data_IF_166632489828
#
_entry.id   IF_166632489828
#
_cell.length_a   1.000
_cell.length_b   1.000
_cell.length_c   1.000
_cell.angle_alpha   90.00
_cell.angle_beta   90.00
_cell.angle_gamma   90.00
#
_symmetry.space_group_name_H-M   'P 1'
#
loop_
_entity.id
_entity.type
_entity.pdbx_description
1 polymer ?
#
# COMPACT_ATOMS: atom_id res chain seq x y z
N UNK A 1 64.33 -26.38 -9.94
CA UNK A 1 62.92 -26.08 -9.20
C UNK A 1 62.83 -24.90 -8.78
N UNK A 2 63.32 -23.54 -8.82
CA UNK A 2 63.04 -22.10 -8.67
C UNK A 2 62.10 -22.21 -9.59
N UNK A 3 62.33 -21.90 -10.89
CA UNK A 3 61.28 -21.60 -11.70
C UNK A 3 60.62 -22.20 -12.12
N UNK A 4 60.04 -23.53 -11.66
CA UNK A 4 58.72 -24.49 -11.90
C UNK A 4 58.01 -23.70 -10.57
N UNK A 5 58.20 -23.06 -9.65
CA UNK A 5 57.57 -22.45 -8.80
C UNK A 5 56.93 -21.36 -8.80
N UNK A 6 57.80 -20.58 -9.94
CA UNK A 6 57.23 -19.10 -10.37
C UNK A 6 56.07 -19.47 -11.38
N UNK A 7 56.46 -20.29 -12.60
CA UNK A 7 55.23 -21.03 -13.18
C UNK A 7 53.93 -21.19 -12.57
N UNK A 8 54.05 -21.42 -11.32
CA UNK A 8 52.92 -22.36 -10.77
C UNK A 8 51.72 -20.90 -10.27
N UNK A 9 52.42 -20.02 -9.50
CA UNK A 9 52.27 -18.88 -9.07
C UNK A 9 51.52 -17.64 -10.25
N UNK A 10 52.01 -18.15 -11.45
CA UNK A 10 51.40 -17.22 -12.52
C UNK A 10 50.14 -17.46 -12.65
N UNK A 11 49.74 -18.90 -12.78
CA UNK A 11 48.74 -19.55 -12.56
C UNK A 11 47.38 -19.25 -12.27
N UNK A 12 47.94 -18.76 -10.98
CA UNK A 12 46.87 -18.70 -10.24
C UNK A 12 46.25 -17.90 -9.82
N UNK A 13 46.74 -16.60 -10.65
CA UNK A 13 46.27 -14.94 -10.52
C UNK A 13 45.48 -14.84 -11.86
N UNK A 14 44.82 -15.10 -12.34
CA UNK A 14 44.00 -15.37 -13.62
C UNK A 14 42.56 -15.84 -13.50
N UNK A 15 42.30 -16.14 -11.74
CA UNK A 15 40.62 -16.39 -11.34
C UNK A 15 39.49 -15.24 -11.49
N UNK A 16 39.88 -13.66 -10.90
CA UNK A 16 39.29 -12.76 -10.72
C UNK A 16 38.17 -11.85 -11.75
N UNK A 17 38.92 -12.15 -12.73
CA UNK A 17 38.95 -11.41 -14.11
C UNK A 17 37.49 -11.58 -15.29
N UNK A 18 36.66 -12.38 -14.72
CA UNK A 18 35.32 -12.93 -15.58
C UNK A 18 34.30 -12.88 -14.30
N UNK A 19 34.02 -11.73 -13.56
CA UNK A 19 32.51 -11.66 -12.83
C UNK A 19 32.22 -10.61 -13.50
N UNK A 20 31.65 -10.16 -15.11
CA UNK A 20 30.86 -9.12 -15.20
C UNK A 20 29.39 -10.04 -15.10
N UNK A 21 29.02 -9.81 -14.06
CA UNK A 21 27.64 -9.40 -13.41
C UNK A 21 26.98 -8.32 -13.84
N UNK A 22 26.45 -8.75 -15.45
CA UNK A 22 25.49 -7.72 -16.02
C UNK A 22 24.64 -7.40 -15.18
N UNK A 23 24.72 -6.14 -14.24
CA UNK A 23 23.70 -5.64 -13.92
C UNK A 23 22.29 -5.18 -15.11
N UNK A 24 21.56 -6.53 -14.74
CA UNK A 24 20.08 -5.98 -15.38
C UNK A 24 19.80 -5.66 -14.40
N UNK A 25 19.35 -4.05 -14.93
CA UNK A 25 18.41 -3.31 -14.14
C UNK A 25 17.37 -3.81 -13.88
N UNK A 26 16.99 -4.80 -12.75
CA UNK A 26 15.63 -5.34 -12.56
C UNK A 26 14.38 -4.98 -13.46
N UNK A 27 13.76 -5.19 -14.17
CA UNK A 27 12.59 -4.48 -14.33
C UNK A 27 11.69 -3.84 -13.06
N UNK A 28 11.41 -3.69 -12.68
CA UNK A 28 10.44 -3.01 -11.34
C UNK A 28 9.09 -3.10 -11.89
N UNK A 29 8.87 -4.76 -11.74
CA UNK A 29 7.20 -4.92 -12.39
C UNK A 29 6.66 -4.51 -10.77
N UNK A 30 6.19 -3.28 -10.84
CA UNK A 30 5.26 -3.12 -9.60
C UNK A 30 4.11 -3.78 -9.48
N UNK A 31 3.86 -4.38 -8.61
CA UNK A 31 2.42 -4.98 -7.90
C UNK A 31 1.07 -3.72 -8.10
N UNK A 32 0.50 -3.94 -8.42
CA UNK A 32 -1.26 -3.37 -8.34
C UNK A 32 -2.19 -4.03 -7.31
N UNK A 33 -2.30 -3.76 -6.04
CA UNK A 33 -3.46 -4.10 -5.09
C UNK A 33 -4.74 -3.50 -4.88
N UNK A 34 -5.31 -4.85 -4.85
CA UNK A 34 -6.88 -4.08 -4.92
C UNK A 34 -7.66 -4.90 -3.56
N UNK A 35 -8.41 -4.05 -3.42
CA UNK A 35 -9.16 -4.34 -1.68
C UNK A 35 -10.86 -4.27 -1.96
N UNK A 36 -11.76 -4.68 -1.31
CA UNK A 36 -13.09 -4.53 -1.44
C UNK A 36 -13.57 -5.08 -0.55
N UNK A 37 -14.43 -3.41 0.48
CA UNK A 37 -14.89 -3.96 1.34
C UNK A 37 -16.79 -4.05 1.46
N UNK A 38 -17.21 -4.74 1.55
CA UNK A 38 -18.53 -5.26 2.02
C UNK A 38 -19.19 -4.61 3.56
N UNK A 39 -20.16 -3.94 3.11
CA UNK A 39 -21.30 -3.37 4.37
C UNK A 39 -22.10 -3.56 4.56
N UNK A 40 -23.00 -4.47 5.18
CA UNK A 40 -24.73 -4.80 5.34
C UNK A 40 -25.31 -3.65 5.56
N UNK A 41 -26.26 -3.33 4.75
CA UNK A 41 -27.11 -1.95 4.45
C UNK A 41 -28.08 -2.19 5.76
N UNK A 42 -28.88 -3.36 5.93
CA UNK A 42 -29.77 -3.47 7.25
C UNK A 42 -29.09 -3.34 8.82
N UNK A 43 -28.30 -3.50 9.26
CA UNK A 43 -27.22 -4.05 9.96
C UNK A 43 -26.58 -2.44 10.37
N UNK A 44 -26.74 -1.10 9.86
CA UNK A 44 -26.16 -0.08 10.23
C UNK A 44 -27.24 1.05 11.24
N UNK A 45 -26.64 1.19 12.36
CA UNK A 45 -27.67 2.20 13.26
C UNK A 45 -28.18 3.18 12.91
N UNK A 46 -29.23 3.24 12.05
CA UNK A 46 -30.41 4.47 11.39
C UNK A 46 -31.45 3.83 12.01
N UNK A 47 -32.43 4.76 12.22
CA UNK A 47 -33.95 4.59 11.22
C UNK A 47 -34.07 4.92 10.23
N UNK A 48 -33.75 6.00 9.71
CA UNK A 48 -33.96 6.28 7.99
C UNK A 48 -33.64 5.65 7.18
N UNK A 49 -34.00 4.90 6.16
CA UNK A 49 -33.35 3.61 5.21
C UNK A 49 -32.07 4.60 4.14
N UNK A 50 -32.27 5.42 4.11
CA UNK A 50 -31.35 6.38 3.36
C UNK A 50 -29.93 6.83 4.11
N UNK A 51 -30.08 7.07 5.30
CA UNK A 51 -29.01 6.80 6.10
C UNK A 51 -28.43 5.82 6.57
N UNK A 52 -28.98 4.98 6.39
CA UNK A 52 -28.64 3.06 6.74
C UNK A 52 -27.55 3.03 5.21
N UNK A 53 -28.12 3.78 3.83
CA UNK A 53 -27.53 3.66 2.64
C UNK A 53 -26.10 4.48 2.53
N UNK A 54 -26.49 5.61 3.53
CA UNK A 54 -25.40 6.75 3.40
C UNK A 54 -23.85 5.72 4.61
N UNK A 55 -24.49 5.34 5.64
CA UNK A 55 -23.68 4.85 6.50
C UNK A 55 -22.88 3.14 6.32
N UNK A 56 -23.89 2.31 5.13
CA UNK A 56 -23.03 1.33 4.62
C UNK A 56 -21.99 1.61 3.62
N UNK A 57 -22.49 3.00 2.81
CA UNK A 57 -21.33 3.73 2.05
C UNK A 57 -19.96 3.74 2.54
N UNK A 58 -20.06 4.59 3.94
CA UNK A 58 -18.99 4.91 4.52
C UNK A 58 -17.98 3.71 5.06
N UNK A 59 -19.12 2.82 5.75
CA UNK A 59 -18.38 1.63 6.48
C UNK A 59 -17.79 0.05 5.36
N UNK A 60 -18.29 0.41 4.07
CA UNK A 60 -17.35 -0.05 3.03
C UNK A 60 -16.58 0.23 2.72
N UNK A 61 -16.15 1.28 2.53
CA UNK A 61 -14.84 2.92 2.25
C UNK A 61 -14.23 1.98 3.33
N UNK A 62 -14.54 2.30 4.61
CA UNK A 62 -13.55 2.10 6.04
C UNK A 62 -13.16 0.72 6.05
N UNK A 63 -13.93 -0.67 5.50
CA UNK A 63 -13.24 -1.96 5.58
C UNK A 63 -12.79 -2.07 4.27
N UNK A 64 -12.97 -1.31 2.93
CA UNK A 64 -11.92 -1.34 1.78
C UNK A 64 -10.16 -0.88 2.15
N UNK A 65 -11.15 -0.56 3.01
CA UNK A 65 -9.26 0.48 3.55
C UNK A 65 -8.07 -0.18 4.29
N UNK A 66 -9.13 -0.98 5.12
CA UNK A 66 -8.54 -1.66 5.92
C UNK A 66 -8.12 -2.82 5.31
N UNK A 67 -8.81 -4.01 4.70
CA UNK A 67 -8.44 -4.89 3.68
C UNK A 67 -6.95 -4.40 2.88
N UNK A 68 -7.07 -3.36 2.43
CA UNK A 68 -5.57 -2.62 1.60
C UNK A 68 -4.86 -2.46 2.56
N UNK A 69 -4.97 -2.20 3.55
CA UNK A 69 -3.81 -1.56 4.85
C UNK A 69 -3.62 -2.87 5.30
N UNK A 70 -4.22 -4.28 5.55
CA UNK A 70 -3.79 -5.60 5.86
C UNK A 70 -2.69 -6.32 4.69
N UNK A 71 -2.94 -5.66 3.40
CA UNK A 71 -2.13 -6.27 2.41
C UNK A 71 -0.88 -6.09 1.84
N UNK A 72 -0.89 -4.57 2.23
CA UNK A 72 0.39 -3.70 2.29
C UNK A 72 1.09 -3.65 3.71
N UNK A 73 1.06 -4.03 4.78
CA UNK A 73 1.81 -4.17 5.73
C UNK A 73 2.07 -5.45 5.85
N UNK A 74 0.81 -6.35 5.55
CA UNK A 74 1.41 -7.94 5.54
C UNK A 74 0.28 -8.27 7.17
N UNK A 75 -0.81 -7.65 7.65
CA UNK A 75 -1.18 -7.84 8.65
C UNK A 75 -2.20 -8.37 8.44
N UNK A 76 -2.68 -9.38 9.49
CA UNK A 76 -4.15 -9.72 9.52
C UNK A 76 -4.91 -9.24 10.57
N UNK A 77 -5.88 -8.27 10.78
CA UNK A 77 -6.60 -7.41 11.52
C UNK A 77 -8.00 -8.52 11.95
N UNK A 78 -7.73 -9.11 13.33
CA UNK A 78 -8.33 -10.53 13.91
C UNK A 78 -9.98 -9.85 14.18
N UNK A 79 -11.09 -10.08 13.90
CA UNK A 79 -11.97 -9.29 14.51
C UNK A 79 -12.59 -10.38 15.44
N UNK A 80 -12.00 -10.04 16.55
CA UNK A 80 -12.55 -10.83 18.05
C UNK A 80 -13.61 -10.92 18.50
N UNK A 81 -15.15 -11.39 17.69
CA UNK A 81 -16.36 -11.35 18.89
C UNK A 81 -15.96 -12.93 19.65
N UNK A 82 -16.10 -12.71 21.21
CA UNK A 82 -16.19 -13.46 22.23
C UNK A 82 -17.44 -14.08 21.98
N UNK A 83 -17.09 -15.38 21.50
CA UNK A 83 -17.98 -16.57 21.73
C UNK A 83 -17.59 -17.35 22.51
N UNK A 84 -18.50 -17.85 23.56
CA UNK A 84 -18.17 -17.95 25.32
C UNK A 84 -17.01 -19.04 25.49
N UNK A 85 -15.57 -18.85 25.83
CA UNK A 85 -14.91 -19.99 26.77
C UNK A 85 -13.86 -20.45 26.51
N UNK A 86 -13.08 -19.70 25.65
CA UNK A 86 -11.84 -19.83 25.23
C UNK A 86 -10.84 -18.81 24.54
N UNK A 87 -10.38 -18.83 26.01
CA UNK A 87 -9.13 -17.43 26.21
C UNK A 87 -7.93 -17.77 25.38
N UNK A 88 -7.83 -17.21 24.04
CA UNK A 88 -6.56 -17.61 23.09
C UNK A 88 -6.01 -16.13 22.69
N UNK A 89 -5.00 -16.13 23.15
CA UNK A 89 -4.12 -14.95 23.40
C UNK A 89 -4.38 -13.66 22.63
N UNK A 90 -4.77 -12.43 23.84
CA UNK A 90 -5.28 -11.34 22.96
C UNK A 90 -3.82 -10.39 22.46
N UNK A 91 -3.46 -10.63 21.36
CA UNK A 91 -3.29 -9.50 21.06
C UNK A 91 -3.77 -8.15 20.46
N UNK A 92 -4.03 -7.81 21.15
CA UNK A 92 -4.69 -6.41 20.88
C UNK A 92 -3.82 -5.35 20.56
N UNK A 93 -3.10 -5.38 18.86
CA UNK A 93 -2.44 -4.22 18.73
C UNK A 93 -3.71 -3.47 17.86
N UNK A 94 -3.88 -2.35 19.01
CA UNK A 94 -4.78 -0.69 18.16
C UNK A 94 -3.93 -0.09 17.29
N UNK A 95 -3.75 -0.82 16.33
CA UNK A 95 -3.21 -0.11 15.14
C UNK A 95 -4.56 0.66 14.72
N UNK A 96 -4.33 1.95 15.24
CA UNK A 96 -4.85 3.28 14.73
C UNK A 96 -4.56 3.09 13.37
N UNK A 97 -5.05 2.87 12.22
CA UNK A 97 -5.28 3.19 10.63
C UNK A 97 -5.68 4.80 10.88
N UNK A 98 -4.43 5.48 11.00
CA UNK A 98 -4.62 7.13 10.46
C UNK A 98 -4.24 7.16 9.20
N UNK A 99 -4.15 6.25 8.24
CA UNK A 99 -3.70 6.63 7.11
C UNK A 99 -4.65 6.70 6.01
N UNK A 100 -4.83 7.53 5.06
CA UNK A 100 -5.43 7.30 3.58
C UNK A 100 -3.59 6.76 3.08
N UNK A 101 -4.18 5.49 2.54
CA UNK A 101 -3.04 5.04 2.08
C UNK A 101 -2.63 5.42 0.95
N UNK A 102 -1.60 6.30 0.78
CA UNK A 102 -1.23 7.39 -0.27
C UNK A 102 -1.01 6.92 -1.88
N UNK A 103 -1.77 7.24 -2.86
CA UNK A 103 -1.70 6.61 -3.34
C UNK A 103 -3.04 5.72 -4.32
N UNK A 104 -4.16 5.53 -2.95
CA UNK A 104 -5.24 4.40 -2.91
C UNK A 104 -6.15 4.87 -3.81
N UNK A 105 -6.55 4.66 -4.88
CA UNK A 105 -7.77 5.08 -5.59
C UNK A 105 -9.31 4.09 -5.15
N UNK A 106 -10.59 4.55 -5.04
CA UNK A 106 -11.51 4.11 -4.94
C UNK A 106 -12.18 3.75 -6.91
N UNK A 107 -11.84 2.57 -7.13
CA UNK A 107 -12.05 2.52 -8.28
C UNK A 107 -14.04 2.62 -8.65
N UNK A 108 -14.76 2.05 -7.14
CA UNK A 108 -16.37 1.76 -7.58
C UNK A 108 -16.80 1.64 -6.34
N UNK A 109 -18.16 2.41 -6.22
CA UNK A 109 -18.92 2.11 -4.78
C UNK A 109 -19.83 1.67 -5.10
N UNK A 110 -20.80 0.64 -5.29
CA UNK A 110 -21.77 0.33 -5.48
C UNK A 110 -22.66 -0.25 -4.57
N UNK A 111 -24.61 -0.66 -4.77
CA UNK A 111 -25.21 -1.60 -3.68
C UNK A 111 -25.01 -2.97 -4.75
N UNK A 112 -25.31 -4.34 -3.92
CA UNK A 112 -25.13 -5.41 -4.60
C UNK A 112 -25.99 -6.72 -3.28
N UNK A 113 -26.86 -7.23 -3.51
CA UNK A 113 -27.36 -7.89 -2.31
C UNK A 113 -27.81 -7.63 -1.21
N UNK A 114 -28.01 -6.44 -0.75
CA UNK A 114 -28.24 -5.92 0.27
C UNK A 114 -26.89 -5.14 1.34
N UNK A 115 -25.66 -5.31 0.21
CA UNK A 115 -24.48 -4.84 0.66
C UNK A 115 -24.35 -3.08 0.19
N UNK A 116 -23.66 -2.97 0.70
CA UNK A 116 -22.31 -1.56 -0.29
C UNK A 116 -21.34 -2.15 -0.23
N UNK A 117 -20.84 -2.19 -1.64
CA UNK A 117 -19.54 -2.34 -1.87
C UNK A 117 -19.06 -1.30 -2.28
N UNK A 118 -17.26 -1.17 -1.82
CA UNK A 118 -16.71 -0.26 -2.16
C UNK A 118 -14.81 -0.82 -2.71
N UNK A 119 -15.02 -1.02 -3.82
CA UNK A 119 -13.20 -1.67 -4.38
C UNK A 119 -12.21 -0.70 -4.82
N UNK A 120 -11.01 -0.36 -4.10
CA UNK A 120 -9.99 0.33 -3.85
C UNK A 120 -9.12 -0.57 -5.21
N UNK A 121 -7.89 0.18 -5.38
CA UNK A 121 -6.66 -0.07 -6.30
C UNK A 121 -5.74 0.79 -5.72
N UNK A 122 -4.46 0.02 -5.53
CA UNK A 122 -3.52 0.80 -5.24
C UNK A 122 -1.85 0.25 -6.36
N UNK A 123 -1.46 1.12 -6.88
CA UNK A 123 -0.30 1.06 -8.02
C UNK A 123 1.03 1.37 -7.27
N UNK A 124 1.74 0.32 -7.08
CA UNK A 124 2.69 1.42 -6.18
C UNK A 124 3.95 1.66 -7.15
N UNK A 125 3.77 1.95 -8.24
CA UNK A 125 4.62 2.80 -9.23
C UNK A 125 4.19 3.97 -8.72
N UNK A 126 2.73 4.01 -8.86
CA UNK A 126 2.27 5.71 -8.55
C UNK A 126 3.11 5.83 -7.02
N UNK A 127 2.79 5.13 -6.06
CA UNK A 127 3.32 5.15 -4.67
C UNK A 127 4.71 5.72 -4.78
N UNK A 128 5.53 4.96 -5.67
CA UNK A 128 7.21 4.96 -5.56
C UNK A 128 6.99 6.83 -6.52
N UNK A 129 6.45 7.12 -7.06
CA UNK A 129 6.99 8.58 -8.24
C UNK A 129 6.65 9.35 -6.83
N UNK A 130 5.62 9.64 -6.07
CA UNK A 130 4.91 9.91 -4.81
C UNK A 130 6.15 10.48 -3.59
N UNK A 131 6.42 9.11 -3.26
CA UNK A 131 7.76 9.42 -2.39
C UNK A 131 8.86 9.88 -3.06
N UNK A 132 9.34 10.08 -4.09
CA UNK A 132 10.55 10.12 -5.12
C UNK A 132 10.28 11.72 -5.28
N UNK A 133 9.51 12.41 -5.44
CA UNK A 133 8.77 13.68 -5.66
C UNK A 133 8.89 14.28 -4.24
N UNK A 134 8.20 13.61 -3.12
CA UNK A 134 8.11 14.41 -1.88
C UNK A 134 9.68 14.73 -1.29
N UNK A 135 10.73 13.98 -1.70
CA UNK A 135 11.78 13.86 -1.32
C UNK A 135 13.21 14.75 -1.95
N UNK A 136 12.43 14.93 -2.84
CA UNK A 136 13.07 16.20 -4.33
C UNK A 136 12.89 17.72 -3.91
N UNK A 137 13.71 18.47 -3.57
CA UNK A 137 13.96 19.96 -3.33
C UNK A 137 12.82 20.51 -3.69
N UNK A 138 11.88 21.08 -2.76
CA UNK A 138 11.19 21.61 -3.15
C UNK A 138 11.60 23.28 -3.89
N UNK A 139 11.70 23.36 -5.39
CA UNK A 139 11.75 24.50 -6.16
C UNK A 139 10.86 25.40 -5.21
N UNK A 140 11.74 26.55 -4.90
CA UNK A 140 10.56 27.58 -4.45
C UNK A 140 10.53 28.44 -5.16
N UNK A 141 9.13 27.63 -6.02
CA UNK A 141 8.54 28.53 -6.87
C UNK A 141 7.71 29.48 -6.23
N UNK A 142 7.51 30.54 -5.63
CA UNK A 142 7.00 31.44 -5.09
C UNK A 142 5.95 32.29 -6.22
N UNK A 143 4.73 31.39 -5.90
CA UNK A 143 3.82 32.12 -6.84
C UNK A 143 3.57 33.37 -6.42
N UNK A 144 4.64 34.77 -7.19
CA UNK A 144 3.64 36.43 -7.11
C UNK A 144 2.31 36.16 -7.88
N UNK A 145 1.16 36.20 -7.07
CA UNK A 145 -0.11 36.38 -6.86
C UNK A 145 -0.11 38.18 -7.26
N UNK A 146 0.53 38.66 -8.52
CA UNK A 146 -0.52 40.01 -8.85
C UNK A 146 -1.20 40.09 -8.34
N UNK A 147 -1.92 41.19 -7.60
CA UNK A 147 -3.35 41.70 -7.42
C UNK A 147 -4.01 42.75 -8.98
N UNK A 148 -5.20 41.43 -8.97
CA UNK A 148 -5.96 42.12 -10.00
C UNK A 148 -6.76 43.38 -9.88
N UNK A 149 -6.07 44.70 -10.53
CA UNK A 149 -6.38 45.64 -10.68
C UNK A 149 -7.64 46.21 -11.86
N UNK A 150 -8.31 45.65 -11.39
CA UNK A 150 -10.10 45.57 -12.04
C UNK A 150 -10.97 45.94 -10.41
N UNK A 151 -10.38 47.63 -9.94
CA UNK A 151 -12.09 47.97 -9.39
C UNK A 151 -11.80 49.65 -9.50
#
# INVERSE_FOLDING_TARGET
MKILIIIGCLLLAGCEALQFESESKPKHDFPVLTAVGYAPIDKQPAQLRSDQILMAMEASKILAYRELTEQVYGLQLSSQTSIDGHLLNNIGTKIKVSGVIKGAKIVKTYPVDGFYVTELELDFKLVRDLYMQAEAPVQNNTLIIEPVKNF
#
